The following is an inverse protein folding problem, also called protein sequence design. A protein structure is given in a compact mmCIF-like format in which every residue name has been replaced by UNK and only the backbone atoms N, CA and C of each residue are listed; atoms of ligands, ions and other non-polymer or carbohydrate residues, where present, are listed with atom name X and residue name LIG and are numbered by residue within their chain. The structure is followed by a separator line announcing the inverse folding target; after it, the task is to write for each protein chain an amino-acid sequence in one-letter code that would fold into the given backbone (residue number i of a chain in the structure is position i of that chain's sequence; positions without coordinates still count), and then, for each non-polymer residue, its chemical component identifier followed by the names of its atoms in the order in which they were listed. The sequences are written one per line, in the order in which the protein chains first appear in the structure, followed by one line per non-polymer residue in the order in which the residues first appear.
data_IF_990393264527
#
_entry.id   IF_990393264527
#
_cell.length_a   1.000
_cell.length_b   1.000
_cell.length_c   1.000
_cell.angle_alpha   90.00
_cell.angle_beta   90.00
_cell.angle_gamma   90.00
#
_symmetry.space_group_name_H-M   'P 1'
#
loop_
_entity.id
_entity.type
_entity.pdbx_description
1 polymer ?
#
# COMPACT_ATOMS: atom_id res chain seq x y z
N UNK A 1 -2.13 -17.06 0.54
CA UNK A 1 -0.86 -16.74 1.93
C UNK A 1 -1.04 -15.60 1.12
N UNK A 2 -1.00 -14.66 2.22
CA UNK A 2 -0.65 -13.55 2.06
C UNK A 2 0.69 -12.95 1.77
N UNK A 3 0.90 -11.72 0.66
CA UNK A 3 2.07 -11.01 0.41
C UNK A 3 2.56 -9.77 1.29
N UNK A 4 3.45 -10.08 1.80
CA UNK A 4 4.22 -9.15 3.14
C UNK A 4 4.40 -7.79 2.17
N UNK A 5 4.10 -7.10 2.67
CA UNK A 5 5.42 -5.65 2.37
C UNK A 5 6.42 -5.60 2.18
N UNK A 6 7.33 -5.60 1.96
CA UNK A 6 8.59 -5.68 1.94
C UNK A 6 9.37 -3.69 2.10
N UNK A 7 10.39 -3.95 3.53
CA UNK A 7 10.33 -2.45 3.74
C UNK A 7 12.33 -3.20 3.50
N UNK A 8 12.87 -1.79 3.30
CA UNK A 8 13.76 -1.44 3.10
C UNK A 8 14.47 -0.81 3.55
N UNK A 9 16.08 0.29 3.74
CA UNK A 9 16.22 0.76 4.30
C UNK A 9 15.94 1.37 5.95
N UNK A 10 15.58 2.64 5.96
CA UNK A 10 15.50 2.60 7.47
C UNK A 10 13.39 2.68 7.40
N UNK A 11 13.12 2.08 6.60
CA UNK A 11 11.51 1.77 6.45
C UNK A 11 10.86 0.64 8.08
N UNK A 12 11.74 -0.25 7.99
CA UNK A 12 11.49 -1.44 8.76
C UNK A 12 11.73 -0.93 10.33
N UNK A 13 11.96 0.15 10.63
CA UNK A 13 11.86 0.77 12.04
C UNK A 13 10.57 1.14 12.22
N UNK A 14 10.06 2.04 11.33
CA UNK A 14 8.68 2.71 11.11
C UNK A 14 7.87 1.86 10.23
N UNK A 15 7.65 0.61 10.87
CA UNK A 15 6.95 -0.59 10.07
C UNK A 15 5.47 -0.12 10.67
N UNK A 16 5.17 0.01 11.63
CA UNK A 16 4.06 0.04 12.33
C UNK A 16 2.93 1.13 11.72
N UNK A 17 3.63 2.03 12.12
CA UNK A 17 3.48 3.62 11.80
C UNK A 17 3.15 4.16 10.05
N UNK A 18 3.85 3.45 9.33
CA UNK A 18 3.65 3.52 7.99
C UNK A 18 2.72 2.93 7.37
N UNK A 19 2.27 1.34 8.13
CA UNK A 19 1.12 0.64 7.67
C UNK A 19 -0.02 1.29 7.83
N UNK A 20 -0.28 1.53 9.05
CA UNK A 20 -1.34 2.68 9.82
C UNK A 20 -1.40 3.54 9.27
N UNK A 21 -0.76 4.42 8.33
CA UNK A 21 -1.20 5.57 7.95
C UNK A 21 -1.49 5.13 6.25
N UNK A 22 -0.96 4.06 5.67
CA UNK A 22 -1.56 3.73 4.37
C UNK A 22 -2.79 2.80 4.65
N UNK A 23 -3.09 2.48 5.89
CA UNK A 23 -4.67 1.91 5.70
C UNK A 23 -6.01 2.85 5.65
N UNK A 24 -5.21 4.14 5.81
CA UNK A 24 -6.13 5.48 5.73
C UNK A 24 -6.83 5.36 4.24
N UNK A 25 -6.16 4.73 3.11
CA UNK A 25 -6.09 5.09 1.77
C UNK A 25 -6.45 3.98 1.08
N UNK A 26 -7.83 4.20 0.71
CA UNK A 26 -8.94 3.34 0.16
C UNK A 26 -8.97 3.61 -1.12
N UNK A 27 -9.67 2.22 -1.64
CA UNK A 27 -9.62 1.89 -3.05
C UNK A 27 -10.90 2.20 -3.13
N UNK A 28 -11.71 3.15 -3.19
CA UNK A 28 -13.27 3.47 -3.56
C UNK A 28 -14.19 2.65 -4.41
N UNK A 29 -13.75 1.80 -5.10
CA UNK A 29 -14.40 0.85 -5.69
C UNK A 29 -14.37 -0.52 -5.06
N UNK A 30 -13.41 -0.63 -4.57
CA UNK A 30 -13.73 -1.99 -3.88
C UNK A 30 -13.93 -1.59 -2.35
N UNK A 31 -14.02 -0.39 -1.77
CA UNK A 31 -14.09 -0.22 -0.43
C UNK A 31 -13.13 -1.06 0.82
N UNK A 32 -11.82 -1.09 0.41
CA UNK A 32 -11.07 -1.86 1.43
C UNK A 32 -9.56 -0.81 1.02
N UNK A 33 -9.11 -0.81 2.22
CA UNK A 33 -7.25 0.40 2.23
C UNK A 33 -6.47 -0.63 1.50
N UNK A 34 -5.94 -0.07 0.74
CA UNK A 34 -4.71 -0.44 0.36
C UNK A 34 -3.44 -1.35 0.53
N UNK A 35 -3.89 -1.42 1.94
CA UNK A 35 -2.74 -2.20 2.68
C UNK A 35 -3.35 -3.85 2.60
N UNK A 36 -4.46 -3.75 3.23
CA UNK A 36 -5.35 -5.15 2.98
C UNK A 36 -5.18 -5.58 1.30
N UNK A 37 -5.62 -4.65 0.63
CA UNK A 37 -5.64 -5.53 -0.76
C UNK A 37 -4.49 -6.04 -1.38
N UNK A 38 -3.51 -5.82 -0.69
CA UNK A 38 -2.11 -6.39 -1.11
C UNK A 38 -1.79 -5.01 -2.36
N UNK A 39 -2.04 -3.89 -2.41
CA UNK A 39 -1.67 -2.86 -3.39
C UNK A 39 -0.18 -2.60 -3.32
N UNK A 40 0.11 -2.52 -1.99
CA UNK A 40 1.70 -2.17 -1.62
C UNK A 40 2.71 -2.98 -1.62
N UNK A 41 3.68 -2.96 -2.77
CA UNK A 41 4.28 -4.20 -2.84
C UNK A 41 5.63 -4.27 -1.60
N UNK A 42 6.13 -2.42 -1.67
CA UNK A 42 7.23 -2.03 -0.86
C UNK A 42 7.79 -0.85 -0.65
N UNK A 43 8.23 -0.61 0.42
CA UNK A 43 8.42 0.75 0.99
C UNK A 43 9.76 0.82 1.32
N UNK A 44 10.42 1.98 0.81
CA UNK A 44 11.95 2.11 1.23
C UNK A 44 12.16 3.78 1.56
N UNK A 45 12.86 3.30 2.56
CA UNK A 45 13.08 4.63 3.07
C UNK A 45 14.55 4.92 3.41
N UNK A 46 15.24 6.09 2.72
CA UNK A 46 16.81 6.46 2.82
C UNK A 46 17.19 7.03 3.88
N UNK A 47 19.01 7.24 4.10
CA UNK A 47 19.10 8.50 5.34
C UNK A 47 18.55 10.02 5.20
N UNK A 48 17.83 9.92 3.65
CA UNK A 48 17.59 11.69 3.54
C UNK A 48 16.55 11.78 4.03
N UNK A 49 15.55 10.74 4.04
CA UNK A 49 14.26 10.46 4.50
C UNK A 49 13.33 10.06 3.40
N UNK A 50 13.64 10.44 2.08
CA UNK A 50 13.03 9.94 0.98
C UNK A 50 12.43 8.80 1.20
N UNK A 51 10.97 8.75 0.61
CA UNK A 51 10.27 7.56 1.24
C UNK A 51 9.68 6.60 -0.14
N UNK A 52 10.14 6.02 -0.45
CA UNK A 52 9.60 5.83 -1.80
C UNK A 52 8.74 4.13 -1.84
N UNK A 53 7.47 4.16 -2.36
CA UNK A 53 6.19 3.17 -2.02
C UNK A 53 6.38 2.70 -3.46
N UNK A 54 5.85 1.37 -3.47
CA UNK A 54 6.05 0.43 -4.45
C UNK A 54 4.83 0.17 -4.78
N UNK A 55 3.67 0.65 -5.42
CA UNK A 55 2.34 0.00 -5.94
C UNK A 55 1.91 -0.06 -6.82
N UNK A 56 0.89 -1.01 -6.64
CA UNK A 56 -0.06 -1.57 -8.05
C UNK A 56 -1.66 -1.26 -7.81
N UNK A 57 -1.94 -1.94 -8.84
CA UNK A 57 -3.68 -1.54 -9.13
C UNK A 57 -4.06 -2.91 -9.71
N UNK A 58 -5.36 -3.03 -9.56
CA UNK A 58 -6.31 -4.28 -9.29
C UNK A 58 -6.22 -4.02 -10.78
N UNK A 59 -6.17 -3.37 -11.69
CA UNK A 59 -6.42 -3.34 -13.45
C UNK A 59 -5.94 -2.17 -13.94
N UNK A 60 -5.04 -1.95 -14.87
CA UNK A 60 -4.77 -0.78 -15.78
C UNK A 60 -6.24 -0.04 -16.02
N UNK A 61 -5.82 1.15 -15.95
CA UNK A 61 -7.25 2.01 -16.08
C UNK A 61 -8.20 2.62 -14.51
N UNK A 62 -7.42 2.04 -13.14
CA UNK A 62 -8.24 2.35 -12.64
C UNK A 62 -8.74 3.60 -12.40
N UNK A 63 -9.56 3.96 -12.17
CA UNK A 63 -10.42 5.09 -12.28
C UNK A 63 -9.79 6.10 -10.66
N UNK A 64 -9.73 4.92 -9.68
CA UNK A 64 -9.65 5.61 -8.30
C UNK A 64 -7.84 5.85 -8.57
N UNK A 65 -7.08 5.53 -9.74
CA UNK A 65 -5.65 5.43 -8.83
C UNK A 65 -4.99 7.09 -8.75
N UNK A 66 -5.61 7.53 -8.97
CA UNK A 66 -5.33 9.54 -8.82
C UNK A 66 -5.57 9.47 -7.33
N UNK A 67 -6.96 9.09 -6.63
CA UNK A 67 -7.10 9.01 -5.63
C UNK A 67 -6.17 8.46 -4.46
N UNK A 68 -6.23 7.16 -5.08
CA UNK A 68 -5.08 6.34 -4.25
C UNK A 68 -3.52 7.19 -3.95
N UNK A 69 -3.24 7.60 -4.67
CA UNK A 69 -1.98 8.11 -5.29
C UNK A 69 -1.57 9.41 -4.49
N UNK A 70 -2.85 10.16 -4.59
CA UNK A 70 -3.33 11.49 -3.81
C UNK A 70 -3.05 11.09 -2.21
N UNK A 71 -3.77 9.86 -1.79
CA UNK A 71 -4.26 9.44 -0.33
C UNK A 71 -3.12 9.10 0.27
N UNK A 72 -1.89 8.72 -0.70
CA UNK A 72 -0.57 8.73 0.06
C UNK A 72 0.17 8.95 0.24
N UNK A 73 0.28 10.44 -0.14
CA UNK A 73 1.03 11.69 -0.07
C UNK A 73 0.46 12.23 0.80
N UNK A 74 -0.78 12.52 0.99
CA UNK A 74 -1.50 12.93 2.52
C UNK A 74 -1.38 12.07 3.34
N UNK A 75 -1.32 10.98 4.07
CA UNK A 75 -1.09 10.12 4.81
C UNK A 75 0.49 10.17 5.10
N UNK A 76 1.33 9.67 4.32
CA UNK A 76 2.73 9.92 4.66
C UNK A 76 3.83 11.30 5.15
N UNK A 77 3.24 12.37 3.97
CA UNK A 77 3.83 13.84 3.89
C UNK A 77 3.85 14.07 5.24
N UNK A 78 3.21 14.46 6.04
CA UNK A 78 3.22 15.04 7.43
C UNK A 78 4.01 14.06 8.24
N UNK A 79 4.19 12.47 8.01
CA UNK A 79 5.37 12.21 8.97
C UNK A 79 7.09 12.90 9.58
N UNK A 80 7.22 13.20 10.47
CA UNK A 80 8.46 14.16 10.81
C UNK A 80 9.96 13.35 9.84
N UNK A 81 9.80 12.00 9.59
CA UNK A 81 10.93 11.13 9.57
C UNK A 81 10.98 11.06 7.80
N UNK A 82 10.25 11.40 6.93
CA UNK A 82 9.87 11.73 5.88
C UNK A 82 9.80 13.25 5.43
N UNK A 83 11.45 13.67 4.34
CA UNK A 83 11.06 15.00 3.43
C UNK A 83 10.42 14.60 2.35
N UNK A 84 9.98 13.48 1.61
CA UNK A 84 10.01 13.51 0.72
C UNK A 84 9.12 12.12 -0.09
N UNK A 85 7.97 12.40 -0.56
CA UNK A 85 7.30 10.80 -1.16
C UNK A 85 7.36 10.50 -2.56
N UNK A 86 7.83 9.58 -2.82
CA UNK A 86 7.71 9.04 -3.83
C UNK A 86 6.85 7.74 -4.14
N UNK A 87 6.69 7.85 -5.44
CA UNK A 87 5.17 6.34 -5.43
C UNK A 87 6.16 5.94 -6.97
N UNK A 88 6.05 4.64 -6.89
CA UNK A 88 6.69 3.55 -8.11
C UNK A 88 5.31 3.11 -8.56
N UNK A 89 5.10 2.85 -9.61
CA UNK A 89 3.93 1.77 -10.14
C UNK A 89 4.60 0.65 -10.80
N UNK A 90 4.59 -0.14 -10.34
CA UNK A 90 4.48 -1.36 -10.66
C UNK A 90 3.74 -2.42 -10.92
N UNK A 91 4.06 -3.32 -12.05
CA UNK A 91 2.96 -4.23 -12.79
C UNK A 91 3.26 -5.62 -12.86
N UNK A 92 4.19 -5.94 -12.30
CA UNK A 92 4.96 -6.72 -11.98
C UNK A 92 5.75 -7.38 -10.48
N UNK A 93 5.43 -8.34 -9.77
CA UNK A 93 4.66 -9.50 -10.33
C UNK A 93 2.82 -8.91 -10.37
N UNK A 94 1.70 -9.65 -11.03
CA UNK A 94 0.57 -8.80 -11.43
C UNK A 94 -0.03 -9.14 -10.01
N UNK A 95 -1.38 -8.17 -9.97
CA UNK A 95 -1.69 -8.44 -9.11
C UNK A 95 -2.99 -9.07 -8.84
N UNK A 96 -3.19 -10.12 -7.59
CA UNK A 96 -4.19 -11.50 -7.72
C UNK A 96 -4.69 -11.42 -6.36
N UNK A 97 -6.03 -11.94 -6.29
CA UNK A 97 -6.75 -12.00 -4.83
C UNK A 97 -5.92 -12.69 -3.63
N UNK A 98 -5.18 -13.51 -4.06
CA UNK A 98 -4.23 -14.00 -3.21
C UNK A 98 -3.56 -12.84 -2.37
N UNK A 99 -3.45 -12.06 -2.62
CA UNK A 99 -2.71 -10.56 -2.23
C UNK A 99 -3.52 -10.09 -0.81
N UNK A 100 -4.86 -10.32 -1.43
CA UNK A 100 -5.69 -9.41 -0.27
C UNK A 100 -5.25 -10.28 1.08
N UNK A 101 -4.72 -9.50 2.19
CA UNK A 101 -5.47 -9.81 3.67
C UNK A 101 -6.30 -10.85 4.11
N UNK A 102 -6.38 -11.77 5.13
CA UNK A 102 -7.16 -12.37 5.37
C UNK A 102 -8.37 -11.23 5.74
N UNK A 103 -7.98 -10.85 6.39
CA UNK A 103 -9.04 -9.61 7.19
C UNK A 103 -9.71 -8.67 5.98
N UNK A 104 -9.02 -8.33 5.07
CA UNK A 104 -9.99 -7.91 3.98
C UNK A 104 -10.92 -8.84 3.36
N UNK A 105 -10.74 -10.22 3.08
CA UNK A 105 -10.92 -11.22 2.02
C UNK A 105 -12.63 -11.35 3.13
N UNK A 106 -12.36 -11.33 4.63
CA UNK A 106 -13.75 -10.87 5.66
C UNK A 106 -14.24 -10.15 5.70
N UNK A 107 -13.82 -8.99 4.91
CA UNK A 107 -14.28 -7.78 4.98
C UNK A 107 -15.41 -7.80 4.13
N UNK A 108 -14.70 -8.02 2.73
CA UNK A 108 -14.96 -8.17 1.33
C UNK A 108 -16.53 -9.31 1.38
N UNK A 109 -16.35 -10.29 2.45
CA UNK A 109 -17.21 -10.99 2.29
C UNK A 109 -16.87 -12.29 1.21
N UNK A 110 -15.53 -12.25 0.90
CA UNK A 110 -14.77 -13.26 0.34
C UNK A 110 -14.32 -13.98 1.40
N UNK A 111 -14.50 -15.52 0.92
CA UNK A 111 -13.67 -17.23 1.92
C UNK A 111 -12.09 -16.90 2.15
N UNK A 112 -12.12 -16.39 3.05
CA UNK A 112 -11.19 -16.77 3.57
C UNK A 112 -10.45 -17.82 4.07
N UNK A 113 -10.95 -18.61 3.77
CA UNK A 113 -10.45 -19.90 4.29
C UNK A 113 -9.41 -20.89 3.04
N UNK A 114 -9.37 -20.64 1.77
CA UNK A 114 -9.16 -21.00 0.65
C UNK A 114 -7.40 -20.30 0.20
#
# INVERSE_FOLDING_TARGET
MEKAITYTGQAGQHKEELEEKLMNVMDTEIGLDIVNLGLVYGIDLDDEGVCTVRLTFTGAGCSCSEHILKGVHEQLDPLGFITEVKIKIVWSPAWVLDRITRYGRISLGINPGR
#
